data_IF_423874522121
#
_entry.id   IF_423874522121
#
_cell.length_a   1.000
_cell.length_b   1.000
_cell.length_c   1.000
_cell.angle_alpha   90.00
_cell.angle_beta   90.00
_cell.angle_gamma   90.00
#
_symmetry.space_group_name_H-M   'P 1'
#
loop_
_entity.id
_entity.type
_entity.pdbx_description
1 polymer ?
#
# COMPACT_ATOMS: atom_id res chain seq x y z
N UNK A 1 6.54 -31.25 19.59
CA UNK A 1 6.68 -30.28 19.55
C UNK A 1 5.32 -29.36 19.67
N UNK A 2 4.88 -28.56 21.00
CA UNK A 2 3.85 -28.12 21.15
C UNK A 2 3.50 -27.08 19.68
N UNK A 3 2.53 -27.30 18.88
CA UNK A 3 2.12 -25.83 18.30
C UNK A 3 1.52 -24.81 18.95
N UNK A 4 2.31 -23.64 19.24
CA UNK A 4 1.95 -22.72 19.95
C UNK A 4 0.90 -21.92 18.85
N UNK A 5 -0.06 -21.64 19.26
CA UNK A 5 -1.50 -21.35 18.66
C UNK A 5 -1.06 -20.02 17.90
N UNK A 6 -1.45 -19.50 16.46
CA UNK A 6 -1.62 -18.94 16.04
C UNK A 6 -3.48 -17.80 16.84
N UNK A 7 -2.44 -16.64 17.58
CA UNK A 7 -3.40 -15.98 18.27
C UNK A 7 -3.30 -15.13 17.67
N UNK A 8 -5.02 -14.67 18.05
CA UNK A 8 -5.47 -12.92 17.70
C UNK A 8 -5.62 -12.27 18.15
N UNK A 9 -3.82 -12.10 18.96
CA UNK A 9 -3.48 -11.21 20.00
C UNK A 9 -2.80 -10.42 19.19
N UNK A 10 -3.36 -8.64 19.55
CA UNK A 10 -3.27 -7.42 18.81
C UNK A 10 -1.07 -7.41 18.49
N UNK A 11 -0.59 -7.72 17.41
CA UNK A 11 0.83 -7.58 17.37
C UNK A 11 0.77 -6.01 17.75
N UNK A 12 2.00 -5.52 18.31
CA UNK A 12 2.65 -4.64 18.71
C UNK A 12 4.01 -4.35 18.68
N UNK A 13 4.60 -5.41 18.30
CA UNK A 13 6.06 -5.12 18.12
C UNK A 13 6.46 -6.02 16.45
N UNK A 14 7.59 -5.67 16.12
CA UNK A 14 8.23 -6.25 14.91
C UNK A 14 8.46 -7.61 15.01
N UNK A 15 9.04 -7.93 16.19
CA UNK A 15 9.34 -9.35 16.86
C UNK A 15 7.98 -10.30 16.70
N UNK A 16 7.48 -9.79 17.46
CA UNK A 16 5.67 -10.78 17.00
C UNK A 16 5.26 -10.67 16.10
N UNK A 17 5.36 -9.60 14.56
CA UNK A 17 5.05 -9.92 13.44
C UNK A 17 5.28 -10.65 12.75
N UNK A 18 6.86 -11.13 12.87
CA UNK A 18 8.12 -11.82 12.42
C UNK A 18 7.55 -12.90 13.26
N UNK A 19 7.27 -13.43 14.03
CA UNK A 19 6.91 -14.86 14.95
C UNK A 19 5.20 -15.01 13.96
N UNK A 20 4.61 -14.51 14.18
CA UNK A 20 3.51 -14.93 13.30
C UNK A 20 3.64 -14.73 11.76
N UNK A 21 4.24 -14.24 11.05
CA UNK A 21 4.41 -14.45 9.66
C UNK A 21 5.24 -15.72 9.53
N UNK A 22 6.21 -15.85 10.50
CA UNK A 22 6.72 -17.85 10.20
C UNK A 22 5.47 -18.16 10.99
N UNK A 23 4.84 -18.52 11.62
CA UNK A 23 3.93 -19.95 12.16
C UNK A 23 2.84 -19.99 11.09
N UNK A 24 2.81 -19.02 10.11
CA UNK A 24 1.95 -19.10 8.87
C UNK A 24 2.52 -20.03 7.87
N UNK A 25 4.00 -20.16 7.80
CA UNK A 25 4.55 -21.02 6.75
C UNK A 25 5.39 -20.08 5.88
N UNK A 26 5.41 -18.73 5.85
CA UNK A 26 6.07 -17.91 4.79
C UNK A 26 5.05 -17.89 3.85
N UNK A 27 4.26 -17.72 3.51
CA UNK A 27 3.28 -17.45 2.60
C UNK A 27 3.67 -16.40 1.48
N UNK A 28 4.20 -16.72 0.18
CA UNK A 28 4.40 -16.11 -0.71
C UNK A 28 3.79 -15.00 -1.28
N UNK A 29 3.94 -13.64 -0.90
CA UNK A 29 2.84 -12.71 -1.33
C UNK A 29 3.58 -11.53 -2.93
N UNK A 30 2.84 -11.38 -3.49
CA UNK A 30 2.86 -10.23 -4.41
C UNK A 30 2.83 -8.94 -3.54
N UNK A 31 3.16 -7.54 -4.00
CA UNK A 31 3.31 -6.72 -4.02
C UNK A 31 2.60 -5.44 -5.06
N UNK A 32 1.73 -4.95 -5.19
CA UNK A 32 1.74 -3.71 -5.56
C UNK A 32 2.07 -2.22 -4.79
N UNK A 33 2.31 -1.63 -5.66
CA UNK A 33 2.26 0.04 -5.66
C UNK A 33 0.99 0.80 -5.98
N UNK A 34 0.54 1.69 -4.98
CA UNK A 34 -0.42 2.67 -6.25
C UNK A 34 -0.19 4.20 -5.67
N UNK A 35 0.74 4.74 -6.17
CA UNK A 35 0.93 6.18 -6.15
C UNK A 35 0.13 7.23 -6.30
N UNK A 36 -0.41 8.33 -5.30
CA UNK A 36 -1.40 8.94 -5.43
C UNK A 36 -0.25 10.40 -6.29
N UNK A 37 -0.84 10.65 -7.81
CA UNK A 37 -0.16 11.72 -8.58
C UNK A 37 -0.89 12.99 -8.66
N UNK A 38 -2.09 13.12 -7.54
CA UNK A 38 -2.83 14.60 -8.23
C UNK A 38 -2.01 15.68 -7.75
N UNK A 39 -3.45 17.09 -7.93
CA UNK A 39 -3.09 18.00 -7.95
C UNK A 39 -2.56 18.93 -6.36
N UNK A 40 -3.22 18.04 -5.18
CA UNK A 40 -2.92 17.78 -4.24
C UNK A 40 -1.17 18.16 -3.73
N UNK A 41 -0.62 16.85 -4.69
CA UNK A 41 0.73 16.61 -3.89
C UNK A 41 1.97 17.52 -4.80
N UNK A 42 1.32 18.94 -5.59
CA UNK A 42 2.14 20.07 -6.06
C UNK A 42 3.31 20.24 -5.27
N UNK A 43 4.15 20.44 -6.40
CA UNK A 43 5.46 21.16 -5.88
C UNK A 43 5.10 22.49 -5.59
N UNK A 44 4.14 23.47 -6.51
CA UNK A 44 4.04 24.69 -6.91
C UNK A 44 3.73 25.76 -5.66
N UNK A 45 3.06 24.54 -5.06
CA UNK A 45 2.26 25.32 -3.43
C UNK A 45 3.53 24.90 -2.63
N UNK A 46 4.26 26.25 -1.33
CA UNK A 46 4.89 26.33 -0.77
C UNK A 46 4.84 25.04 0.52
N UNK A 47 3.51 24.41 0.89
CA UNK A 47 3.00 23.89 2.07
C UNK A 47 3.40 22.21 2.24
N UNK A 48 3.41 21.86 1.00
CA UNK A 48 3.02 19.90 1.05
C UNK A 48 4.23 20.09 -0.10
N UNK A 49 5.20 19.41 -0.04
CA UNK A 49 6.41 19.11 -1.06
C UNK A 49 6.38 17.57 -0.79
N UNK A 50 5.65 17.02 -0.62
CA UNK A 50 5.67 15.27 -0.75
C UNK A 50 6.18 14.56 -1.86
N UNK A 51 6.24 15.13 -2.53
CA UNK A 51 6.59 14.47 -4.10
C UNK A 51 8.38 15.27 -4.60
N UNK A 52 9.09 15.90 -3.79
CA UNK A 52 10.35 16.40 -4.01
C UNK A 52 11.27 15.33 -4.31
N UNK A 53 11.45 15.50 -5.50
CA UNK A 53 12.19 13.88 -6.10
C UNK A 53 13.85 13.87 -5.71
N UNK A 54 14.67 15.23 -5.39
CA UNK A 54 15.96 15.28 -4.53
C UNK A 54 15.82 15.71 -3.46
N UNK A 55 14.37 15.34 -2.20
CA UNK A 55 14.49 14.70 -1.07
C UNK A 55 14.78 13.97 -0.52
N UNK A 56 15.85 13.18 0.18
CA UNK A 56 15.52 11.87 0.45
C UNK A 56 14.39 12.11 2.05
N UNK A 57 13.87 12.92 2.40
CA UNK A 57 12.85 12.85 2.98
C UNK A 57 11.80 12.58 2.31
N UNK A 58 11.40 12.44 0.62
CA UNK A 58 10.48 12.45 0.32
C UNK A 58 9.46 10.66 0.70
N UNK A 59 7.99 10.99 0.96
CA UNK A 59 7.66 9.83 2.14
C UNK A 59 7.51 8.70 1.18
N UNK A 60 7.26 9.12 -0.17
CA UNK A 60 6.89 8.24 -1.19
C UNK A 60 8.16 7.22 -1.45
N UNK A 61 9.25 7.94 -1.24
CA UNK A 61 10.65 7.26 -1.46
C UNK A 61 11.03 6.49 -0.42
N UNK A 62 10.67 6.78 1.08
CA UNK A 62 11.12 6.33 1.97
C UNK A 62 9.85 5.38 2.12
N UNK A 63 8.84 5.27 2.28
CA UNK A 63 7.98 4.27 2.18
C UNK A 63 8.29 2.72 1.12
N UNK A 64 8.51 2.79 -0.17
CA UNK A 64 9.22 2.31 -0.94
C UNK A 64 10.64 1.65 -0.45
N UNK A 65 11.73 2.14 -0.18
CA UNK A 65 12.53 1.54 0.26
C UNK A 65 12.56 0.76 1.76
N UNK A 66 11.95 1.54 2.54
CA UNK A 66 11.59 0.51 3.72
C UNK A 66 10.87 -0.74 3.33
N UNK A 67 9.92 -0.29 2.64
CA UNK A 67 9.15 -1.66 2.55
C UNK A 67 10.46 -2.66 1.77
N UNK A 68 11.30 -2.41 0.63
CA UNK A 68 12.59 -3.22 0.34
C UNK A 68 12.95 -4.36 1.26
N UNK A 69 13.74 -3.31 2.87
CA UNK A 69 14.43 -3.80 3.56
C UNK A 69 13.25 -4.86 4.23
N UNK A 70 12.38 -4.96 4.43
CA UNK A 70 11.16 -5.96 4.97
C UNK A 70 10.56 -6.70 3.63
N UNK A 71 10.53 -6.64 3.04
CA UNK A 71 9.86 -7.49 1.25
C UNK A 71 10.81 -8.71 1.09
N UNK A 72 12.42 -9.05 1.76
CA UNK A 72 13.04 -10.24 1.83
C UNK A 72 13.07 -10.93 3.10
N UNK A 73 12.09 -10.28 3.98
CA UNK A 73 11.65 -11.40 5.57
C UNK A 73 10.46 -11.49 5.29
N UNK A 74 9.71 -10.47 4.67
CA UNK A 74 7.98 -10.66 4.84
C UNK A 74 6.92 -11.22 3.72
N UNK A 75 7.83 -10.65 2.31
CA UNK A 75 7.45 -10.74 0.93
C UNK A 75 8.03 -11.24 0.13
N UNK A 76 8.07 -12.39 -0.42
CA UNK A 76 8.40 -13.37 -1.26
C UNK A 76 9.22 -12.69 -2.93
N UNK A 77 10.31 -12.04 -3.09
CA UNK A 77 10.58 -11.43 -4.58
C UNK A 77 9.87 -11.66 -5.82
N UNK A 78 9.74 -10.78 -6.57
CA UNK A 78 9.48 -10.88 -8.17
C UNK A 78 8.11 -10.56 -8.31
N UNK A 79 7.95 -9.73 -9.54
CA UNK A 79 8.24 -8.95 -9.29
C UNK A 79 7.05 -7.71 -8.86
N UNK A 80 7.19 -6.86 -8.59
CA UNK A 80 6.62 -5.67 -7.91
C UNK A 80 5.87 -4.74 -9.10
N UNK A 81 4.40 -4.67 -8.71
CA UNK A 81 3.88 -3.65 -9.63
C UNK A 81 3.86 -2.45 -9.14
N UNK A 82 4.24 -1.30 -10.24
CA UNK A 82 4.27 -0.19 -9.84
C UNK A 82 3.04 0.71 -10.68
N UNK A 83 2.44 1.02 -9.82
CA UNK A 83 1.03 2.55 -11.24
C UNK A 83 0.87 3.65 -9.93
N UNK A 84 0.39 4.69 -10.89
CA UNK A 84 0.02 5.78 -10.71
C UNK A 84 -1.30 6.15 -10.65
N UNK A 85 -2.09 6.86 -9.69
CA UNK A 85 -3.51 7.86 -9.96
C UNK A 85 -3.67 8.91 -9.87
N UNK A 86 -4.96 9.54 -10.58
CA UNK A 86 -5.11 10.91 -9.87
C UNK A 86 -4.32 12.08 -10.85
N UNK A 87 -3.49 11.35 -12.08
CA UNK A 87 -2.73 11.85 -13.05
C UNK A 87 -3.71 12.40 -14.24
N UNK A 88 -3.04 13.30 -15.26
CA UNK A 88 -3.82 13.42 -16.40
C UNK A 88 -4.14 11.65 -17.56
N UNK A 89 -3.04 11.53 -17.42
CA UNK A 89 -3.02 9.98 -17.86
C UNK A 89 -3.72 9.17 -17.24
N UNK A 90 -4.45 8.93 -16.48
CA UNK A 90 -5.55 8.37 -15.66
C UNK A 90 -6.70 8.72 -16.44
N UNK A 91 -7.10 9.98 -16.55
CA UNK A 91 -8.16 10.92 -16.27
C UNK A 91 -9.09 10.35 -15.13
N UNK A 92 -8.67 10.12 -14.19
CA UNK A 92 -9.33 9.14 -13.01
C UNK A 92 -10.26 8.23 -13.15
N UNK A 93 -10.34 7.42 -14.39
CA UNK A 93 -11.12 6.56 -14.88
C UNK A 93 -10.09 5.09 -14.78
N UNK A 94 -8.83 5.59 -14.29
CA UNK A 94 -7.81 4.03 -14.38
C UNK A 94 -6.87 4.27 -13.62
N UNK A 95 -5.93 3.39 -13.04
CA UNK A 95 -4.45 3.45 -13.41
C UNK A 95 -3.55 3.33 -14.22
N UNK A 96 -2.53 4.02 -14.31
CA UNK A 96 -1.49 3.92 -14.85
C UNK A 96 -0.46 3.15 -14.75
N UNK A 97 0.56 2.06 -15.53
CA UNK A 97 2.06 2.44 -15.07
C UNK A 97 2.71 3.23 -14.72
N UNK A 98 3.31 3.18 -13.69
CA UNK A 98 4.28 4.02 -13.18
C UNK A 98 4.75 5.17 -13.79
N UNK A 99 5.65 4.44 -14.98
CA UNK A 99 6.56 5.37 -15.67
C UNK A 99 5.85 5.75 -17.22
N UNK A 100 4.37 6.07 -17.12
CA UNK A 100 4.00 5.99 -18.51
C UNK A 100 4.28 7.35 -18.94
N UNK A 101 3.98 7.94 -20.32
CA UNK A 101 4.11 6.67 -21.83
C UNK A 101 5.81 6.27 -21.51
N UNK A 102 6.92 6.55 -21.04
CA UNK A 102 8.30 6.36 -21.36
C UNK A 102 7.70 4.37 -21.42
N UNK A 103 7.01 4.34 -20.51
CA UNK A 103 7.31 2.36 -19.92
C UNK A 103 5.83 2.19 -19.59
N UNK A 104 5.01 1.24 -20.57
CA UNK A 104 3.93 0.61 -20.43
C UNK A 104 3.92 -0.68 -19.50
N UNK A 105 4.68 -1.05 -19.33
CA UNK A 105 5.21 -2.33 -18.26
C UNK A 105 4.82 -1.70 -16.87
N UNK A 106 3.86 -2.32 -16.01
CA UNK A 106 3.58 -1.81 -14.87
C UNK A 106 5.12 -2.75 -13.83
N UNK A 107 5.73 -3.96 -14.21
CA UNK A 107 6.05 -4.47 -13.65
C UNK A 107 7.50 -4.15 -13.42
N UNK A 108 8.34 -4.29 -12.42
CA UNK A 108 9.57 -3.94 -11.52
C UNK A 108 10.16 -4.72 -11.01
N UNK A 109 11.26 -5.25 -11.54
CA UNK A 109 12.00 -6.52 -11.08
C UNK A 109 12.63 -6.24 -10.10
N UNK A 110 13.13 -4.97 -9.22
CA UNK A 110 13.10 -4.75 -8.37
C UNK A 110 13.22 -3.42 -7.87
N UNK A 111 13.00 -2.90 -6.60
CA UNK A 111 12.48 -1.73 -5.64
C UNK A 111 13.43 -0.49 -6.62
N UNK A 112 14.32 -0.85 -6.77
CA UNK A 112 15.14 0.42 -7.63
C UNK A 112 14.89 1.15 -8.52
N UNK A 113 14.46 -0.48 -9.38
CA UNK A 113 13.85 0.03 -10.54
C UNK A 113 12.26 0.57 -10.53
N UNK A 114 11.21 -0.09 -9.26
CA UNK A 114 10.51 1.01 -9.16
C UNK A 114 10.03 2.42 -8.62
N UNK A 115 11.78 2.83 -7.86
CA UNK A 115 11.93 3.90 -7.65
C UNK A 115 12.58 4.99 -8.57
N UNK A 116 13.21 4.43 -9.96
CA UNK A 116 13.48 5.04 -10.92
C UNK A 116 12.35 5.14 -11.97
N UNK A 117 11.45 4.42 -12.10
CA UNK A 117 10.06 4.57 -12.63
C UNK A 117 9.14 5.76 -11.89
N UNK A 118 9.15 5.93 -10.75
CA UNK A 118 8.42 6.77 -9.81
C UNK A 118 9.34 8.07 -10.26
N UNK A 119 10.36 8.31 -10.38
CA UNK A 119 10.93 9.44 -10.69
C UNK A 119 10.78 9.65 -12.32
N UNK A 120 10.51 8.98 -12.93
CA UNK A 120 10.35 8.81 -14.41
C UNK A 120 8.96 9.46 -14.89
N UNK A 121 8.32 8.88 -13.74
CA UNK A 121 6.24 9.17 -13.24
C UNK A 121 6.42 10.60 -13.59
N UNK A 122 7.20 11.12 -12.10
CA UNK A 122 7.31 12.52 -11.79
C UNK A 122 7.18 13.58 -12.88
N UNK A 123 8.57 13.09 -13.85
CA UNK A 123 8.64 14.05 -15.08
C UNK A 123 7.59 14.15 -15.74
N UNK A 124 6.83 13.33 -16.19
CA UNK A 124 6.07 13.06 -17.50
C UNK A 124 4.24 13.33 -16.70
N UNK A 125 4.19 13.59 -15.46
CA UNK A 125 2.94 13.63 -14.88
C UNK A 125 2.77 15.56 -14.98
N UNK A 126 1.54 15.39 -15.87
CA UNK A 126 0.38 16.84 -14.87
C UNK A 126 -0.21 15.80 -13.81
N UNK A 127 -0.14 16.88 -12.99
CA UNK A 127 -1.11 16.21 -11.74
C UNK A 127 -2.66 16.69 -11.97
N UNK A 128 -3.56 15.63 -11.84
CA UNK A 128 -4.61 16.09 -12.05
C UNK A 128 -5.62 15.89 -11.24
N UNK A 129 -6.97 15.79 -11.13
CA UNK A 129 -7.61 14.88 -9.73
C UNK A 129 -9.49 15.15 -10.10
N UNK A 130 -10.37 13.99 -9.34
CA UNK A 130 -10.43 13.99 -7.98
C UNK A 130 -9.64 12.46 -7.64
N UNK A 131 -9.37 12.30 -6.15
CA UNK A 131 -8.68 11.63 -5.45
C UNK A 131 -9.87 10.64 -5.36
N UNK A 132 -9.82 9.30 -5.78
CA UNK A 132 -10.62 8.03 -5.99
C UNK A 132 -10.24 7.04 -5.80
N UNK A 133 -10.34 6.02 -5.23
CA UNK A 133 -9.47 4.33 -4.36
C UNK A 133 -10.21 3.54 -5.30
N UNK A 134 -11.39 3.84 -6.18
CA UNK A 134 -12.13 2.64 -6.76
C UNK A 134 -11.23 2.38 -7.79
N UNK A 135 -10.40 2.78 -8.63
CA UNK A 135 -9.56 2.60 -9.18
C UNK A 135 -8.42 1.92 -9.37
N UNK A 136 -7.98 2.05 -8.26
CA UNK A 136 -6.55 1.37 -7.29
C UNK A 136 -7.41 -0.31 -6.99
N UNK A 137 -8.53 0.41 -6.35
CA UNK A 137 -9.04 -1.46 -5.89
C UNK A 137 -9.51 -2.09 -7.21
N UNK A 138 -10.37 -1.36 -8.18
CA UNK A 138 -9.81 -2.25 -9.11
C UNK A 138 -8.62 -2.50 -10.20
N UNK A 139 -7.82 -1.71 -9.94
CA UNK A 139 -6.59 -2.15 -10.81
C UNK A 139 -5.74 -3.78 -9.55
N UNK A 140 -6.51 -3.76 -8.22
CA UNK A 140 -5.83 -4.07 -7.73
C UNK A 140 -6.38 -5.79 -7.85
N UNK A 141 -7.24 -6.07 -8.27
CA UNK A 141 -7.99 -7.37 -8.52
C UNK A 141 -7.63 -7.88 -9.93
N UNK A 142 -7.44 -6.98 -10.58
CA UNK A 142 -7.19 -7.30 -12.16
C UNK A 142 -5.39 -7.52 -11.74
N UNK A 143 -4.81 -7.57 -11.23
CA UNK A 143 -3.63 -7.93 -10.61
C UNK A 143 -3.03 -8.99 -9.84
N UNK A 144 -4.79 -8.89 -8.99
CA UNK A 144 -4.57 -10.43 -8.04
C UNK A 144 -4.46 -11.30 -9.46
N UNK A 145 -5.87 -11.02 -9.63
CA UNK A 145 -6.09 -12.33 -10.71
C UNK A 145 -5.65 -12.70 -12.10
N UNK A 146 -4.69 -12.24 -12.35
CA UNK A 146 -4.04 -12.03 -13.65
C UNK A 146 -2.35 -12.50 -13.61
N UNK A 147 -1.77 -11.95 -12.60
CA UNK A 147 -0.44 -12.12 -12.24
C UNK A 147 -0.58 -12.92 -10.95
N UNK A 148 -1.44 -12.77 -9.77
CA UNK A 148 -0.53 -13.52 -8.55
C UNK A 148 -0.89 -14.79 -8.38
N UNK A 149 -1.94 -15.75 -9.30
CA UNK A 149 -2.06 -17.21 -9.05
C UNK A 149 -2.72 -17.11 -8.05
N UNK A 150 -2.20 -17.85 -6.73
CA UNK A 150 -2.63 -18.26 -5.68
C UNK A 150 -2.04 -17.40 -4.38
N UNK A 151 -0.96 -16.77 -4.77
CA UNK A 151 -0.31 -15.44 -3.87
C UNK A 151 -0.89 -14.62 -3.63
N UNK A 152 -1.33 -14.08 -1.85
CA UNK A 152 -1.91 -12.62 -2.00
C UNK A 152 -1.07 -12.32 -2.04
N UNK A 153 -1.83 -10.57 -2.83
CA UNK A 153 -1.39 -9.51 -2.97
C UNK A 153 -1.59 -8.52 -1.79
N UNK A 154 -0.34 -7.44 -1.68
CA UNK A 154 -0.54 -6.50 -0.87
C UNK A 154 -0.26 -5.22 -1.47
N UNK A 155 -1.49 -4.90 -1.96
CA UNK A 155 -1.81 -3.07 -2.20
C UNK A 155 -1.18 -2.17 -1.35
N UNK A 156 -0.17 -1.77 -1.51
CA UNK A 156 0.24 -0.20 -0.99
C UNK A 156 -0.15 0.87 -1.50
N UNK A 157 -1.16 1.82 -1.09
CA UNK A 157 -1.54 3.37 -1.32
C UNK A 157 -0.94 4.06 -0.83
N UNK A 158 -0.38 4.72 -1.62
CA UNK A 158 0.40 5.97 -0.71
C UNK A 158 -0.30 7.31 -1.11
N UNK A 159 -0.70 8.05 -0.04
CA UNK A 159 -2.24 9.15 -1.07
C UNK A 159 -1.82 10.22 0.16
N UNK A 160 -2.10 11.68 -0.27
CA UNK A 160 -1.69 12.99 0.41
C UNK A 160 -3.25 13.69 0.88
N UNK A 161 -4.27 13.29 0.51
CA UNK A 161 -5.48 13.66 0.70
C UNK A 161 -6.24 12.36 1.01
N UNK A 162 -7.93 13.06 1.51
CA UNK A 162 -9.04 12.25 1.89
C UNK A 162 -9.86 11.42 0.61
N UNK A 163 -10.26 10.47 0.84
CA UNK A 163 -11.38 10.27 -0.46
C UNK A 163 -12.48 10.65 -0.65
N UNK A 164 -12.94 11.08 -1.76
CA UNK A 164 -14.12 12.13 -2.17
C UNK A 164 -15.34 11.40 -1.60
N UNK A 165 -15.47 9.82 -2.03
CA UNK A 165 -16.33 9.64 -2.08
C UNK A 165 -16.36 8.04 -1.42
N UNK A 166 -16.89 8.02 -0.03
CA UNK A 166 -17.04 6.75 0.59
C UNK A 166 -17.83 5.52 0.69
N UNK A 167 -18.72 5.83 -0.22
CA UNK A 167 -20.04 4.59 -0.45
C UNK A 167 -19.63 4.15 -1.73
N UNK A 168 -18.97 5.24 -2.71
CA UNK A 168 -18.17 4.58 -4.47
C UNK A 168 -17.40 3.56 -4.01
N UNK A 169 -16.23 4.40 -3.44
CA UNK A 169 -14.57 3.14 -2.33
C UNK A 169 -15.34 2.26 -1.79
N UNK A 170 -15.97 2.62 -0.81
CA UNK A 170 -16.82 1.33 0.02
C UNK A 170 -17.11 0.00 -0.58
N UNK A 171 -18.06 0.65 -1.52
CA UNK A 171 -18.62 -0.59 -2.45
C UNK A 171 -17.67 -1.86 -3.01
N UNK A 172 -16.71 -0.81 -4.01
CA UNK A 172 -15.25 -1.50 -4.27
C UNK A 172 -14.51 -2.40 -3.16
N UNK A 173 -14.32 -1.52 -2.48
CA UNK A 173 -13.61 -2.24 -1.31
C UNK A 173 -14.27 -3.73 -0.74
N UNK A 174 -15.55 -3.64 -0.33
CA UNK A 174 -16.57 -4.90 -0.31
C UNK A 174 -15.85 -6.08 -1.40
N UNK A 175 -16.39 -6.10 -2.66
CA UNK A 175 -16.35 -6.14 -3.89
C UNK A 175 -14.60 -6.95 -3.74
N UNK A 176 -13.88 -6.09 -3.59
CA UNK A 176 -12.21 -6.45 -3.42
C UNK A 176 -11.83 -7.73 -2.01
N UNK A 177 -12.66 -7.57 -1.23
CA UNK A 177 -12.61 -8.46 -0.32
C UNK A 177 -12.86 -9.99 -0.27
N UNK A 178 -13.55 -10.51 -1.64
CA UNK A 178 -13.45 -11.53 -2.43
C UNK A 178 -12.32 -12.00 -2.70
N UNK A 179 -11.39 -11.38 -3.17
CA UNK A 179 -10.22 -11.96 -3.91
C UNK A 179 -9.21 -11.91 -2.84
N UNK A 180 -7.37 -12.44 -2.66
CA UNK A 180 -6.26 -12.35 -1.87
C UNK A 180 -5.79 -11.51 -2.01
N UNK A 181 -6.79 -10.38 -0.95
CA UNK A 181 -5.76 -8.58 -1.54
C UNK A 181 -6.00 -8.26 -0.36
N UNK A 182 -4.88 -7.69 0.37
CA UNK A 182 -5.11 -6.77 1.88
C UNK A 182 -4.45 -4.91 1.13
N UNK A 183 -4.87 -4.29 1.42
CA UNK A 183 -4.61 -2.71 1.36
C UNK A 183 -3.89 -2.10 2.31
N UNK A 184 -2.95 -1.66 2.02
CA UNK A 184 -2.21 -0.61 3.25
C UNK A 184 -2.42 0.83 2.65
N UNK A 185 -2.75 1.48 3.18
CA UNK A 185 -3.26 2.50 2.85
C UNK A 185 -2.06 3.67 3.74
N UNK A 186 -1.61 4.75 3.45
CA UNK A 186 -0.59 5.16 4.03
C UNK A 186 -0.89 6.89 3.66
N UNK A 187 -1.37 7.50 4.65
CA UNK A 187 -1.47 9.14 4.04
C UNK A 187 -0.12 9.75 5.01
N UNK A 188 -0.05 10.50 3.61
CA UNK A 188 1.70 11.41 3.86
C UNK A 188 0.89 13.02 4.04
N UNK A 189 1.81 14.21 4.54
CA UNK A 189 1.60 15.22 4.63
C UNK A 189 0.27 15.60 5.38
N UNK A 190 -0.40 16.64 5.75
CA UNK A 190 -1.46 17.12 6.64
C UNK A 190 -2.70 16.88 6.35
N UNK A 191 -2.73 15.96 5.23
CA UNK A 191 -4.51 15.54 5.08
C UNK A 191 -5.12 15.45 6.63
N UNK A 192 -6.93 15.73 6.72
CA UNK A 192 -7.40 15.14 8.00
C UNK A 192 -7.97 13.83 7.48
N UNK A 193 -7.97 12.59 6.62
CA UNK A 193 -7.71 11.24 6.59
C UNK A 193 -8.59 10.88 7.38
N UNK A 194 -10.08 11.58 7.65
CA UNK A 194 -11.30 11.32 8.46
C UNK A 194 -12.48 10.27 7.84
N UNK A 195 -12.48 10.19 6.26
CA UNK A 195 -12.97 9.44 5.47
C UNK A 195 -12.39 7.59 5.40
N UNK A 196 -11.00 7.87 5.35
CA UNK A 196 -10.24 6.93 5.32
C UNK A 196 -10.18 5.92 6.30
N UNK A 197 -10.45 6.19 7.52
CA UNK A 197 -10.83 5.35 8.73
C UNK A 197 -12.55 4.80 8.43
N UNK A 198 -13.06 5.36 8.37
CA UNK A 198 -14.44 4.65 8.31
C UNK A 198 -14.15 3.41 6.92
N UNK A 199 -13.36 3.25 6.58
CA UNK A 199 -13.21 1.77 5.93
C UNK A 199 -12.65 0.73 6.89
N UNK A 200 -12.65 0.98 8.27
CA UNK A 200 -11.95 -0.08 9.12
C UNK A 200 -13.44 -0.65 9.94
N UNK A 201 -14.57 0.38 9.85
CA UNK A 201 -15.52 0.01 10.30
C UNK A 201 -16.56 -0.48 8.97
N UNK A 202 -15.93 -0.44 7.94
CA UNK A 202 -17.45 -0.79 6.59
C UNK A 202 -17.77 -2.27 6.73
N UNK A 203 -19.06 -2.57 6.77
CA UNK A 203 -19.40 -3.72 7.02
C UNK A 203 -20.29 -4.74 5.41
N UNK A 204 -20.24 -6.22 5.38
CA UNK A 204 -20.07 -6.81 4.21
C UNK A 204 -19.19 -7.22 4.04
N UNK A 205 -17.97 -6.86 3.74
CA UNK A 205 -16.35 -7.60 3.93
C UNK A 205 -16.39 -9.31 3.43
N UNK A 206 -15.79 -10.03 3.15
CA UNK A 206 -15.44 -10.95 3.67
C UNK A 206 -14.35 -11.44 4.59
N UNK A 207 -13.83 -10.54 4.92
CA UNK A 207 -12.86 -10.49 5.66
C UNK A 207 -12.06 -8.78 5.84
N UNK A 208 -11.85 -8.78 7.35
CA UNK A 208 -11.06 -7.16 7.01
C UNK A 208 -10.08 -6.93 6.11
N UNK A 209 -9.75 -6.34 4.78
CA UNK A 209 -9.09 -6.45 4.19
C UNK A 209 -8.15 -5.11 3.40
N UNK A 210 -8.37 -4.35 4.50
CA UNK A 210 -7.79 -2.78 4.39
C UNK A 210 -7.44 -2.01 5.71
N UNK A 211 -6.41 -1.33 5.80
CA UNK A 211 -5.46 -0.54 6.84
C UNK A 211 -5.22 0.63 6.56
N UNK A 212 -5.54 1.69 7.23
CA UNK A 212 -4.99 2.63 7.04
C UNK A 212 -3.67 2.78 8.10
N UNK A 213 -3.15 3.92 7.38
CA UNK A 213 -2.20 4.79 8.28
C UNK A 213 -1.29 6.03 8.59
N UNK A 214 -1.04 6.75 9.45
CA UNK A 214 -0.72 8.19 9.15
C UNK A 214 0.71 8.40 9.18
N UNK A 215 1.56 8.31 7.93
CA UNK A 215 3.10 8.05 7.68
C UNK A 215 3.81 9.42 8.84
N UNK A 216 2.98 10.35 9.32
CA UNK A 216 3.31 11.59 9.89
C UNK A 216 3.14 11.08 11.62
N UNK A 217 2.40 10.47 11.82
CA UNK A 217 2.78 9.57 13.15
C UNK A 217 3.60 8.25 13.50
N UNK A 218 3.53 7.57 11.80
CA UNK A 218 4.71 6.84 12.28
C UNK A 218 6.07 7.56 12.00
N UNK A 219 6.06 8.47 11.76
CA UNK A 219 7.66 9.75 11.77
C UNK A 219 8.03 9.74 13.09
N UNK A 220 6.97 10.55 13.37
CA UNK A 220 7.61 10.53 15.05
C UNK A 220 7.96 9.68 15.85
N UNK A 221 7.37 8.14 15.86
CA UNK A 221 7.62 6.91 16.17
C UNK A 221 8.92 6.97 16.30
N UNK A 222 9.86 6.66 14.39
CA UNK A 222 10.74 6.77 14.48
C UNK A 222 11.92 7.88 14.79
N UNK A 223 11.59 9.33 14.75
CA UNK A 223 12.55 10.23 15.14
C UNK A 223 12.95 9.81 16.34
N UNK A 224 12.47 9.87 17.77
CA UNK A 224 12.22 9.43 18.78
C UNK A 224 13.39 7.95 18.86
N UNK A 225 14.62 8.02 18.79
CA UNK A 225 15.64 7.32 19.19
C UNK A 225 14.69 5.61 18.45
N UNK A 226 14.13 5.81 17.42
CA UNK A 226 14.43 4.26 16.88
C UNK A 226 15.48 3.64 16.17
N UNK A 227 16.29 2.55 16.81
CA UNK A 227 17.61 2.28 15.80
C UNK A 227 17.04 1.40 14.82
N UNK A 228 15.50 1.05 14.67
CA UNK A 228 15.15 0.52 12.88
C UNK A 228 13.77 0.98 12.71
N UNK A 229 13.89 2.28 11.99
CA UNK A 229 12.72 2.82 11.49
C UNK A 229 11.99 1.97 10.77
N UNK A 230 13.01 1.35 9.79
CA UNK A 230 12.81 0.23 8.62
C UNK A 230 11.45 -0.43 9.44
N UNK A 231 11.79 -1.30 10.66
CA UNK A 231 10.85 -2.53 11.24
C UNK A 231 9.42 -1.38 11.89
N UNK A 232 9.97 -0.25 11.95
CA UNK A 232 8.59 0.55 13.02
C UNK A 232 7.42 0.78 11.58
N UNK A 233 8.13 1.27 10.98
CA UNK A 233 7.13 1.54 9.42
C UNK A 233 6.92 0.16 9.28
N UNK A 234 6.91 -1.08 9.08
CA UNK A 234 6.70 -2.98 8.82
C UNK A 234 5.55 -2.85 10.15
N UNK A 235 5.76 -3.00 10.93
CA UNK A 235 5.15 -2.84 11.77
C UNK A 235 4.14 -2.15 11.56
N UNK A 236 3.03 -1.19 11.25
CA UNK A 236 2.48 -0.43 11.44
C UNK A 236 2.12 -0.81 9.98
N UNK A 237 2.93 -1.36 9.14
CA UNK A 237 1.85 -1.35 7.85
C UNK A 237 1.21 -2.69 7.80
N UNK A 238 2.22 -3.97 8.57
CA UNK A 238 1.63 -5.01 8.31
C UNK A 238 1.60 -5.78 9.55
N UNK A 239 1.04 -5.06 10.85
CA UNK A 239 -0.07 -5.93 12.08
C UNK A 239 -1.40 -6.58 11.53
N UNK A 240 -1.97 -6.43 10.24
CA UNK A 240 -2.86 -7.05 10.66
C UNK A 240 -3.24 -7.97 9.31
N UNK A 241 -1.68 -8.23 8.81
CA UNK A 241 -1.76 -9.32 7.81
C UNK A 241 -2.20 -10.79 8.04
N UNK A 242 -1.60 -11.32 9.66
CA UNK A 242 -1.50 -12.25 10.09
C UNK A 242 -2.89 -12.59 10.33
N UNK A 243 -3.95 -11.81 10.84
CA UNK A 243 -5.29 -11.73 10.84
C UNK A 243 -6.06 -11.87 9.50
N UNK A 244 -6.13 -10.52 8.87
CA UNK A 244 -6.65 -10.87 7.04
C UNK A 244 -6.01 -12.45 7.06
N UNK A 245 -4.76 -12.62 6.34
CA UNK A 245 -4.70 -14.16 6.35
C UNK A 245 -5.26 -15.42 6.82
N UNK A 246 -5.27 -15.59 8.15
CA UNK A 246 -6.22 -16.55 8.97
C UNK A 246 -7.85 -16.49 8.35
N UNK A 247 -8.19 -15.47 8.38
CA UNK A 247 -9.50 -15.01 7.73
C UNK A 247 -9.43 -15.38 6.31
N UNK A 248 -9.03 -15.49 5.78
CA UNK A 248 -8.74 -15.73 4.19
C UNK A 248 -8.88 -17.27 3.76
N UNK A 249 -7.86 -18.11 4.55
CA UNK A 249 -8.15 -19.73 4.67
C UNK A 249 -9.22 -19.99 5.15
N UNK A 250 -9.71 -19.33 6.74
CA UNK A 250 -11.26 -19.65 6.87
C UNK A 250 -12.58 -19.56 6.14
N UNK A 251 -12.37 -19.13 5.12
CA UNK A 251 -13.44 -18.39 3.90
C UNK A 251 -12.96 -19.19 2.66
N UNK A 252 -11.67 -20.20 2.55
CA UNK A 252 -11.70 -20.75 1.56
C UNK A 252 -11.02 -19.76 0.28
N UNK A 253 -10.67 -18.51 0.32
CA UNK A 253 -10.32 -17.69 -0.55
C UNK A 253 -8.22 -17.70 -0.90
N UNK A 254 -7.53 -18.47 -0.14
CA UNK A 254 -6.35 -18.93 0.07
C UNK A 254 -6.23 -20.61 0.73
#
# INVERSE_FOLDING_TARGET
MSKVPLTEDKINTYSQLMRQMQLMGQIPFRTMFALDFSLSNSWIEPKNIVHNPTSDKNPYKVIMQYTQTQVGRVLKNSPVFGYRFGCKHSEDVKCCPLAFPENQNAQFETFDALIEGYKSGLKQTTLFGPTILTQVFKEAIQVQTEYCKKDPLVCIIVTDGDIDDVEIDGEMLIQASKYPICFVCIGVGNGQFTKMKLFDDLKGRKFDNFQFLQYNEVERKMEFKCERPDQTLALEMFKELPAAIQKMKKAGII
#
